data_IF_590695516338
#
_entry.id   IF_590695516338
#
_cell.length_a   1.000
_cell.length_b   1.000
_cell.length_c   1.000
_cell.angle_alpha   90.00
_cell.angle_beta   90.00
_cell.angle_gamma   90.00
#
_symmetry.space_group_name_H-M   'P 1'
#
loop_
_entity.id
_entity.type
_entity.pdbx_description
1 polymer ?
#
# COMPACT_ATOMS: atom_id res chain seq x y z
N UNK A 1 -57.95 68.86 -44.63
CA UNK A 1 -57.09 70.06 -45.53
C UNK A 1 -55.36 69.41 -45.19
N UNK A 2 -55.42 69.89 -46.99
CA UNK A 2 -53.79 69.01 -47.52
C UNK A 2 -52.82 69.61 -46.74
N UNK A 3 -51.35 68.52 -46.51
CA UNK A 3 -50.52 68.80 -47.08
C UNK A 3 -49.66 67.32 -46.67
N UNK A 4 -49.12 67.17 -47.80
CA UNK A 4 -47.88 66.14 -48.26
C UNK A 4 -46.84 66.97 -47.98
N UNK A 5 -45.79 66.09 -46.70
CA UNK A 5 -44.38 66.58 -47.52
C UNK A 5 -43.52 64.83 -47.40
N UNK A 6 -42.83 64.69 -48.55
CA UNK A 6 -42.05 63.62 -49.05
C UNK A 6 -40.31 63.69 -49.18
N UNK A 7 -40.02 62.77 -48.55
CA UNK A 7 -38.30 62.71 -48.67
C UNK A 7 -37.53 63.05 -47.59
N UNK A 8 -37.06 62.37 -46.56
CA UNK A 8 -35.43 62.17 -47.08
C UNK A 8 -35.05 61.06 -46.63
N UNK A 9 -34.39 59.81 -47.48
CA UNK A 9 -33.63 58.30 -46.83
C UNK A 9 -32.37 58.96 -46.09
N UNK A 10 -32.05 58.86 -45.15
CA UNK A 10 -30.89 58.36 -44.18
C UNK A 10 -30.53 56.97 -43.90
N UNK A 11 -29.85 56.44 -44.60
CA UNK A 11 -29.28 55.06 -44.33
C UNK A 11 -27.95 55.21 -43.34
N UNK A 12 -28.11 55.15 -42.28
CA UNK A 12 -27.06 54.62 -41.14
C UNK A 12 -26.50 53.53 -41.11
N UNK A 13 -25.65 52.94 -41.77
CA UNK A 13 -25.45 51.69 -41.80
C UNK A 13 -24.60 51.81 -40.43
N UNK A 14 -25.07 51.13 -39.36
CA UNK A 14 -24.43 51.32 -37.65
C UNK A 14 -23.34 50.00 -37.72
N UNK A 15 -22.32 50.11 -38.34
CA UNK A 15 -21.46 49.02 -38.37
C UNK A 15 -20.83 48.88 -36.62
N UNK A 16 -21.71 48.27 -36.38
CA UNK A 16 -21.49 47.41 -34.61
C UNK A 16 -19.79 46.82 -34.70
N UNK A 17 -18.53 47.57 -34.34
CA UNK A 17 -17.35 47.32 -34.01
C UNK A 17 -17.69 46.31 -33.17
N UNK A 18 -17.45 44.84 -33.08
CA UNK A 18 -17.53 43.97 -32.09
C UNK A 18 -15.92 43.80 -31.67
N UNK A 19 -15.70 44.20 -30.45
CA UNK A 19 -14.71 44.18 -29.94
C UNK A 19 -14.05 42.75 -29.54
N UNK A 20 -14.29 41.61 -30.27
CA UNK A 20 -13.28 40.52 -29.87
C UNK A 20 -12.33 40.36 -28.59
N UNK A 21 -12.61 41.23 -27.81
CA UNK A 21 -11.76 40.64 -25.89
C UNK A 21 -11.68 39.56 -26.08
N UNK A 22 -10.49 38.89 -26.85
CA UNK A 22 -10.52 37.08 -26.24
C UNK A 22 -10.37 37.73 -25.01
N UNK A 23 -10.89 37.34 -24.15
CA UNK A 23 -10.64 36.32 -22.77
C UNK A 23 -9.73 35.45 -22.72
N UNK A 24 -8.42 35.75 -22.77
CA UNK A 24 -7.49 34.66 -22.24
C UNK A 24 -7.86 34.21 -21.14
N UNK A 25 -9.00 32.81 -20.54
CA UNK A 25 -8.80 32.34 -19.51
C UNK A 25 -7.77 31.73 -19.40
N UNK A 26 -6.48 31.87 -18.48
CA UNK A 26 -5.68 31.53 -18.07
C UNK A 26 -6.28 30.43 -16.89
N UNK A 27 -6.65 29.37 -17.13
CA UNK A 27 -7.28 28.33 -16.45
C UNK A 27 -5.95 28.25 -15.66
N UNK A 28 -6.35 28.23 -14.20
CA UNK A 28 -5.47 28.62 -13.18
C UNK A 28 -4.72 26.98 -12.68
N UNK A 29 -3.38 26.42 -12.84
CA UNK A 29 -3.14 25.50 -12.36
C UNK A 29 -3.51 24.52 -11.41
N UNK A 30 -3.70 23.33 -11.88
CA UNK A 30 -4.39 22.44 -10.76
C UNK A 30 -3.64 22.15 -9.39
N UNK A 31 -4.09 21.98 -7.94
CA UNK A 31 -3.34 21.89 -7.07
C UNK A 31 -2.63 20.48 -7.22
N UNK A 32 -1.71 20.09 -6.87
CA UNK A 32 -0.92 18.79 -6.70
C UNK A 32 -1.72 17.66 -5.88
N UNK A 33 -2.60 16.63 -6.69
CA UNK A 33 -2.99 15.51 -6.31
C UNK A 33 -1.78 14.13 -5.90
N UNK A 34 -2.12 13.48 -4.49
CA UNK A 34 -1.82 12.38 -4.77
C UNK A 34 -1.76 11.03 -5.02
N UNK A 35 -3.29 11.63 -5.54
CA UNK A 35 -3.99 10.37 -6.79
C UNK A 35 -5.15 10.72 -7.37
N UNK A 36 -4.14 11.41 -8.55
CA UNK A 36 -4.82 12.19 -9.66
C UNK A 36 -5.21 11.34 -10.92
N UNK A 37 -6.24 11.95 -11.39
CA UNK A 37 -7.15 11.21 -12.65
C UNK A 37 -6.32 10.84 -14.04
N UNK A 38 -5.87 9.87 -14.48
CA UNK A 38 -5.16 9.08 -15.25
C UNK A 38 -5.99 9.00 -16.87
N UNK A 39 -7.42 7.95 -16.63
CA UNK A 39 -8.60 8.09 -17.62
C UNK A 39 -9.68 7.87 -16.81
N UNK A 40 -10.28 7.74 -17.84
CA UNK A 40 -11.69 7.89 -18.26
C UNK A 40 -12.36 6.42 -19.27
N UNK A 41 -12.76 5.34 -18.68
CA UNK A 41 -13.45 4.43 -19.59
C UNK A 41 -14.45 4.32 -18.94
N UNK A 42 -15.80 4.65 -19.61
CA UNK A 42 -17.11 4.34 -20.00
C UNK A 42 -17.46 5.30 -18.59
N UNK A 43 -17.44 6.46 -18.07
CA UNK A 43 -17.60 7.17 -17.06
C UNK A 43 -16.83 6.49 -15.87
N UNK A 44 -16.05 5.56 -15.70
CA UNK A 44 -14.84 5.03 -14.58
C UNK A 44 -13.76 5.70 -14.66
N UNK A 45 -13.16 6.34 -14.04
CA UNK A 45 -12.02 6.65 -13.26
C UNK A 45 -11.17 5.68 -13.17
N UNK A 46 -9.99 5.89 -13.47
CA UNK A 46 -9.02 5.40 -13.40
C UNK A 46 -7.82 6.29 -13.22
N UNK A 47 -7.42 6.27 -11.91
CA UNK A 47 -6.31 7.02 -10.78
C UNK A 47 -4.89 6.52 -10.72
N UNK A 48 -4.02 6.97 -10.47
CA UNK A 48 -2.75 6.65 -9.75
C UNK A 48 -2.80 5.18 -9.31
N UNK A 49 -3.91 5.28 -7.90
CA UNK A 49 -4.05 3.76 -7.23
C UNK A 49 -4.34 3.02 -7.93
N UNK A 50 -4.76 3.23 -8.70
CA UNK A 50 -5.52 1.60 -9.95
C UNK A 50 -4.48 1.31 -10.53
N UNK A 51 -3.22 1.89 -11.24
CA UNK A 51 -1.89 1.24 -11.49
C UNK A 51 -0.92 1.65 -10.38
N UNK A 52 -1.04 1.97 -9.50
CA UNK A 52 -0.13 1.59 -8.57
C UNK A 52 0.70 0.67 -8.36
N UNK A 53 1.75 0.42 -8.30
CA UNK A 53 3.08 -1.00 -8.87
C UNK A 53 3.91 -0.83 -7.27
N UNK A 54 4.30 -0.78 -6.59
CA UNK A 54 5.04 -0.81 -6.13
C UNK A 54 6.67 -0.32 -6.38
N UNK A 55 7.16 -0.30 -7.29
CA UNK A 55 7.91 0.76 -7.93
C UNK A 55 7.67 2.24 -8.39
N UNK A 56 6.38 2.55 -8.29
CA UNK A 56 5.26 3.75 -8.79
C UNK A 56 5.22 4.39 -7.94
N UNK A 57 4.89 3.15 -6.41
CA UNK A 57 4.72 3.73 -5.12
C UNK A 57 5.94 4.44 -4.58
N UNK A 58 7.41 3.71 -4.75
CA UNK A 58 8.74 3.97 -4.61
C UNK A 58 9.06 5.48 -4.72
N UNK A 59 8.71 5.66 -6.02
CA UNK A 59 8.90 6.71 -6.95
C UNK A 59 8.39 7.92 -6.57
N UNK A 60 6.63 7.78 -6.00
CA UNK A 60 5.96 8.52 -6.32
C UNK A 60 6.79 8.86 -4.28
N UNK A 61 6.99 8.31 -3.37
CA UNK A 61 7.03 8.68 -2.16
C UNK A 61 8.82 9.47 -2.14
N UNK A 62 9.59 8.83 -2.83
CA UNK A 62 11.24 9.66 -3.71
C UNK A 62 10.63 11.23 -4.02
N UNK A 63 9.27 10.97 -5.15
CA UNK A 63 9.61 12.62 -5.40
C UNK A 63 9.04 13.31 -4.24
N UNK A 64 7.93 12.77 -3.40
CA UNK A 64 7.47 13.35 -2.41
C UNK A 64 8.44 13.91 -1.21
N UNK A 65 9.14 13.66 -1.08
CA UNK A 65 10.36 13.89 0.18
C UNK A 65 11.54 14.78 -0.70
N UNK A 66 11.73 14.77 -1.97
CA UNK A 66 12.28 15.89 -2.91
C UNK A 66 11.35 17.09 -2.50
N UNK A 67 9.98 17.00 -3.03
CA UNK A 67 9.42 18.29 -2.74
C UNK A 67 9.48 18.64 -1.90
N UNK A 68 9.08 17.87 -0.13
CA UNK A 68 9.13 18.27 0.83
C UNK A 68 10.64 18.84 1.03
N UNK A 69 11.78 18.69 0.66
CA UNK A 69 12.95 19.46 0.92
C UNK A 69 13.08 21.20 0.11
N UNK A 70 12.72 21.02 -1.29
CA UNK A 70 12.95 22.10 -2.03
C UNK A 70 11.44 23.01 -1.85
N UNK A 71 10.53 22.37 -1.53
CA UNK A 71 9.12 23.40 -1.79
C UNK A 71 9.23 24.79 -0.64
N UNK A 72 10.18 24.36 0.61
CA UNK A 72 9.84 25.20 1.54
C UNK A 72 11.09 26.63 1.47
N UNK A 73 11.94 26.19 0.58
CA UNK A 73 13.10 27.12 0.15
C UNK A 73 12.74 28.06 -0.72
N UNK A 74 11.90 27.57 -1.88
CA UNK A 74 10.89 28.28 -2.97
C UNK A 74 10.50 29.43 -2.51
N UNK A 75 9.32 28.64 -1.48
CA UNK A 75 8.29 29.38 -0.80
C UNK A 75 8.82 30.99 -0.13
N UNK A 76 9.98 30.25 1.38
CA UNK A 76 10.88 31.26 1.60
C UNK A 76 11.41 32.71 0.98
N UNK A 77 11.76 32.15 0.11
CA UNK A 77 12.57 32.92 -1.23
C UNK A 77 11.26 34.10 -1.88
N UNK A 78 10.49 33.71 -1.95
CA UNK A 78 8.98 34.51 -2.71
C UNK A 78 8.61 35.33 -1.62
N UNK A 79 8.60 34.97 0.04
CA UNK A 79 7.99 35.72 1.36
C UNK A 79 9.12 36.72 2.00
N UNK A 80 10.45 37.02 1.75
CA UNK A 80 11.56 37.02 2.27
C UNK A 80 11.60 38.95 1.63
N UNK A 81 10.88 39.06 0.42
CA UNK A 81 10.96 40.63 -0.15
C UNK A 81 10.13 41.21 0.87
N UNK A 82 8.55 40.90 1.57
CA UNK A 82 7.72 41.14 2.20
C UNK A 82 7.29 40.62 3.28
N UNK A 83 8.32 40.10 3.99
CA UNK A 83 8.65 39.64 5.42
C UNK A 83 9.91 39.37 5.83
N UNK A 84 9.78 41.05 6.23
CA UNK A 84 11.70 40.96 7.19
C UNK A 84 11.89 40.24 8.10
N UNK A 85 10.93 39.15 9.12
CA UNK A 85 11.22 38.42 9.72
C UNK A 85 12.42 36.72 8.69
N UNK A 86 12.06 36.48 7.46
CA UNK A 86 12.36 35.80 6.97
C UNK A 86 13.78 35.97 6.67
N UNK A 87 14.57 35.23 7.28
CA UNK A 87 16.15 34.93 7.07
C UNK A 87 16.44 33.92 6.48
N UNK A 88 16.80 33.86 5.45
CA UNK A 88 17.62 32.50 4.57
C UNK A 88 18.83 32.28 4.48
N UNK A 89 19.87 33.53 5.44
CA UNK A 89 20.98 33.41 5.18
C UNK A 89 21.67 33.14 7.09
N UNK A 90 21.50 32.74 7.64
CA UNK A 90 21.30 32.51 9.07
C UNK A 90 23.20 32.57 9.34
N UNK A 91 23.64 33.22 10.20
CA UNK A 91 24.85 33.05 10.64
C UNK A 91 24.97 31.73 11.22
N UNK A 92 25.32 30.66 10.71
CA UNK A 92 25.40 29.76 11.65
C UNK A 92 26.85 29.21 11.72
N UNK A 93 27.10 28.98 13.35
CA UNK A 93 28.48 28.77 13.56
C UNK A 93 28.98 27.15 14.70
N UNK A 94 29.25 26.23 14.33
CA UNK A 94 29.86 24.91 14.52
C UNK A 94 31.13 25.37 15.77
N UNK A 95 31.19 24.59 16.46
CA UNK A 95 31.64 24.54 17.72
C UNK A 95 33.05 23.28 17.44
N UNK A 96 33.67 23.67 17.90
CA UNK A 96 34.91 22.45 18.37
C UNK A 96 34.26 21.15 18.87
N UNK A 97 33.67 21.14 20.05
CA UNK A 97 32.95 21.10 20.91
C UNK A 97 31.43 19.68 20.30
N UNK A 98 30.90 20.50 19.40
CA UNK A 98 29.92 20.08 18.70
C UNK A 98 30.14 18.95 17.61
N UNK A 99 31.37 19.20 16.93
CA UNK A 99 32.29 18.49 16.18
C UNK A 99 32.51 17.17 16.65
N UNK A 100 33.30 17.54 17.45
CA UNK A 100 33.92 16.13 18.31
C UNK A 100 33.18 15.34 19.20
N UNK A 101 31.40 15.85 20.04
CA UNK A 101 30.48 15.11 20.35
C UNK A 101 29.71 14.15 19.22
N UNK A 102 29.37 14.96 17.90
CA UNK A 102 29.14 14.59 16.26
C UNK A 102 29.73 12.83 16.56
N UNK A 103 31.32 13.26 16.42
CA UNK A 103 32.68 12.39 15.70
C UNK A 103 32.65 11.15 17.18
N UNK A 104 32.07 11.40 18.20
CA UNK A 104 31.95 10.25 19.13
C UNK A 104 31.25 9.84 19.25
N UNK A 105 29.52 10.14 19.13
CA UNK A 105 28.26 9.51 19.27
C UNK A 105 28.09 8.96 17.82
N UNK A 106 28.84 9.25 16.51
CA UNK A 106 28.78 8.25 15.44
C UNK A 106 29.71 7.26 15.53
N UNK A 107 30.54 7.14 16.61
CA UNK A 107 31.62 5.78 16.17
C UNK A 107 32.63 5.93 15.20
N UNK A 108 32.83 7.26 14.91
CA UNK A 108 33.98 7.54 13.21
C UNK A 108 35.21 7.50 14.01
N UNK A 109 35.58 6.84 15.35
CA UNK A 109 36.79 7.02 15.05
C UNK A 109 37.58 5.30 14.24
N UNK A 110 36.62 4.52 14.31
CA UNK A 110 37.06 3.33 12.92
C UNK A 110 36.79 3.96 11.72
N UNK A 111 36.72 4.98 11.49
CA UNK A 111 36.79 5.68 9.59
C UNK A 111 37.43 6.56 9.79
N UNK A 112 38.64 6.84 10.39
CA UNK A 112 39.70 7.76 10.39
C UNK A 112 39.91 8.68 12.13
N UNK A 113 40.76 9.77 11.60
CA UNK A 113 41.30 10.65 13.07
C UNK A 113 40.88 11.37 13.09
N UNK A 114 40.53 12.14 14.07
CA UNK A 114 39.37 13.41 14.38
C UNK A 114 39.85 14.50 13.47
N UNK A 115 41.32 14.69 13.40
CA UNK A 115 41.66 15.99 12.75
C UNK A 115 41.29 15.74 10.95
N UNK A 116 41.08 14.61 10.44
CA UNK A 116 41.21 14.54 8.94
C UNK A 116 39.68 14.61 8.85
N UNK A 117 38.79 14.18 9.76
CA UNK A 117 37.52 14.16 9.64
C UNK A 117 36.44 15.53 10.27
N UNK A 118 37.11 16.49 11.01
CA UNK A 118 36.60 17.40 11.56
C UNK A 118 35.94 18.51 10.16
N UNK A 119 36.47 18.39 9.77
CA UNK A 119 36.21 19.50 8.53
C UNK A 119 35.05 19.26 7.78
N UNK A 120 34.96 17.95 7.35
CA UNK A 120 33.91 16.75 6.85
C UNK A 120 32.44 17.33 8.00
N UNK A 121 32.62 16.93 8.74
CA UNK A 121 31.66 16.82 9.93
C UNK A 121 31.37 18.22 10.07
N UNK A 122 32.27 19.22 9.97
CA UNK A 122 31.84 20.87 10.64
C UNK A 122 30.42 21.08 9.20
N UNK A 123 31.29 20.73 7.72
CA UNK A 123 30.19 21.11 6.66
C UNK A 123 28.93 20.55 7.01
N UNK A 124 28.74 19.07 7.38
CA UNK A 124 27.54 18.56 7.54
C UNK A 124 26.61 19.53 8.92
N UNK A 125 27.49 19.55 9.56
CA UNK A 125 26.49 20.07 10.94
C UNK A 125 26.32 21.43 10.54
N UNK A 126 27.07 22.26 9.56
CA UNK A 126 26.94 23.36 9.14
C UNK A 126 25.65 23.21 8.35
N UNK A 127 25.40 22.00 6.84
CA UNK A 127 24.44 22.01 6.30
C UNK A 127 22.81 21.41 7.26
N UNK A 128 22.88 20.83 7.99
CA UNK A 128 22.43 20.65 9.00
C UNK A 128 21.25 21.60 9.69
N UNK A 129 22.74 22.47 10.65
CA UNK A 129 21.44 23.33 11.24
C UNK A 129 20.83 24.49 10.04
N UNK A 130 21.38 24.69 8.80
CA UNK A 130 21.21 25.28 7.67
C UNK A 130 19.45 24.82 7.38
N UNK A 131 18.84 23.55 6.77
CA UNK A 131 18.15 22.90 7.02
C UNK A 131 17.12 23.29 8.26
N UNK A 132 17.60 23.17 9.81
CA UNK A 132 16.97 23.08 10.36
C UNK A 132 16.22 24.38 10.60
N UNK A 133 17.24 25.74 10.57
CA UNK A 133 16.79 27.04 10.24
C UNK A 133 15.79 27.13 9.37
N UNK A 134 15.78 26.82 7.82
CA UNK A 134 14.81 27.38 7.49
C UNK A 134 13.38 26.06 7.16
N UNK A 135 13.60 25.07 8.08
CA UNK A 135 12.26 24.30 8.33
C UNK A 135 11.70 25.35 9.48
N UNK A 136 12.30 25.69 10.43
CA UNK A 136 11.79 26.83 11.25
C UNK A 136 11.00 27.82 10.83
N UNK A 137 11.78 28.19 9.54
CA UNK A 137 10.96 29.51 9.05
C UNK A 137 9.96 29.27 8.49
N UNK A 138 9.76 28.02 7.63
CA UNK A 138 8.94 27.59 6.79
C UNK A 138 7.57 27.07 7.96
N UNK A 139 7.88 26.63 9.14
CA UNK A 139 6.90 26.55 10.08
C UNK A 139 6.57 28.10 10.64
N UNK A 140 7.09 29.21 10.61
CA UNK A 140 6.56 30.42 10.85
C UNK A 140 5.41 30.73 10.08
N UNK A 141 5.92 30.76 8.51
CA UNK A 141 5.31 31.11 8.09
C UNK A 141 4.03 30.33 7.24
N UNK A 142 4.08 29.44 7.78
CA UNK A 142 2.81 28.73 7.66
C UNK A 142 1.55 29.16 9.27
N UNK A 143 2.41 29.47 10.24
CA UNK A 143 1.55 29.83 11.56
C UNK A 143 1.13 31.14 11.34
N UNK A 144 1.73 32.16 10.75
CA UNK A 144 1.25 33.50 9.87
C UNK A 144 0.62 33.11 9.61
N UNK A 145 -0.26 32.01 8.48
CA UNK A 145 -0.95 32.05 7.26
C UNK A 145 -0.52 32.93 5.97
N UNK A 146 1.28 33.15 5.85
CA UNK A 146 1.43 33.79 4.92
C UNK A 146 1.56 32.82 3.56
N UNK A 147 1.47 31.50 3.71
CA UNK A 147 1.16 30.15 3.21
C UNK A 147 0.35 29.13 3.05
N UNK A 148 -0.41 29.05 1.83
CA UNK A 148 -1.34 27.94 2.39
C UNK A 148 -0.39 26.75 1.26
N UNK A 149 -0.03 25.52 1.55
CA UNK A 149 0.29 24.38 0.67
C UNK A 149 -0.61 23.05 0.56
N UNK A 150 -0.76 22.67 -0.94
CA UNK A 150 -1.28 21.56 -1.19
C UNK A 150 -0.35 20.64 -1.75
N UNK A 151 1.10 20.21 -1.39
CA UNK A 151 2.07 18.99 -0.83
C UNK A 151 1.13 17.84 -0.45
N UNK A 152 0.39 16.92 -0.66
CA UNK A 152 -0.05 16.15 0.38
C UNK A 152 0.72 15.04 0.25
N UNK A 153 1.04 14.06 1.22
CA UNK A 153 1.69 12.79 1.16
C UNK A 153 0.98 12.01 -0.14
N UNK A 154 2.10 10.73 -0.62
CA UNK A 154 1.02 9.78 -0.91
C UNK A 154 0.36 8.97 -0.66
N UNK A 155 -0.90 8.64 -1.19
CA UNK A 155 -1.80 7.49 -0.81
C UNK A 155 -0.91 5.82 -0.30
N UNK A 156 -1.15 5.53 0.48
CA UNK A 156 -0.78 4.00 1.28
C UNK A 156 -0.83 3.28 -0.49
N UNK A 157 0.06 2.13 -0.61
CA UNK A 157 0.30 1.37 -1.44
C UNK A 157 -0.65 -0.02 -0.60
N UNK A 158 -1.66 0.05 -1.39
CA UNK A 158 -3.29 -1.00 -1.33
C UNK A 158 -3.09 -1.93 -2.28
N UNK A 159 -2.93 -3.51 -1.71
CA UNK A 159 -3.02 -4.31 -2.86
C UNK A 159 -4.34 -4.49 -3.22
N UNK A 160 -4.99 -5.39 -4.32
CA UNK A 160 -6.31 -5.40 -4.64
C UNK A 160 -6.19 -7.17 -4.75
N UNK A 161 -6.80 -7.92 -3.83
CA UNK A 161 -6.68 -9.73 -3.81
C UNK A 161 -7.94 -9.84 -4.21
N UNK A 162 -8.55 -10.76 -4.72
CA UNK A 162 -9.41 -11.68 -5.44
C UNK A 162 -9.60 -12.70 -4.02
N UNK A 163 -11.13 -12.83 -3.29
CA UNK A 163 -10.91 -14.03 -2.25
C UNK A 163 -10.64 -15.40 -3.31
N UNK A 164 -11.54 -15.46 -4.43
CA UNK A 164 -11.41 -16.13 -5.09
C UNK A 164 -12.04 -17.83 -4.51
N UNK A 165 -11.13 -18.80 -5.15
CA UNK A 165 -11.10 -20.21 -4.49
C UNK A 165 -10.90 -20.10 -3.19
N UNK A 166 -10.74 -19.51 -2.33
CA UNK A 166 -10.06 -19.56 -0.67
C UNK A 166 -11.29 -19.94 0.00
N UNK A 167 -10.64 -20.72 1.11
CA UNK A 167 -11.12 -21.79 2.27
C UNK A 167 -11.78 -20.89 3.30
N UNK A 168 -12.91 -19.99 3.56
CA UNK A 168 -13.36 -18.98 3.97
C UNK A 168 -13.67 -19.38 5.70
N UNK A 169 -13.31 -19.27 6.99
CA UNK A 169 -13.60 -19.05 7.85
C UNK A 169 -14.22 -17.51 8.69
N UNK A 170 -14.97 -18.03 9.75
CA UNK A 170 -16.19 -16.75 10.49
C UNK A 170 -17.00 -16.58 9.36
N UNK A 171 -17.40 -15.40 9.98
CA UNK A 171 -18.32 -14.47 8.88
C UNK A 171 -18.10 -14.17 7.47
N UNK A 172 -18.74 -14.69 6.88
CA UNK A 172 -18.60 -14.39 5.32
C UNK A 172 -18.90 -12.94 4.88
N UNK A 173 -19.35 -12.25 5.42
CA UNK A 173 -19.80 -10.78 5.48
C UNK A 173 -19.41 -9.48 6.37
N UNK A 174 -17.92 -9.83 6.99
CA UNK A 174 -17.13 -8.73 7.89
C UNK A 174 -16.75 -8.11 7.02
N UNK A 175 -16.80 -6.68 6.96
CA UNK A 175 -16.24 -5.14 6.41
C UNK A 175 -14.53 -5.42 5.96
N UNK A 176 -13.88 -6.47 7.06
CA UNK A 176 -12.25 -6.48 6.97
C UNK A 176 -12.16 -8.16 6.63
N UNK A 177 -11.47 -8.28 5.83
CA UNK A 177 -10.89 -9.94 5.91
C UNK A 177 -9.06 -9.73 6.04
N UNK A 178 -8.50 -11.02 6.49
CA UNK A 178 -7.67 -11.44 6.67
C UNK A 178 -7.49 -12.85 5.47
N UNK A 179 -6.49 -12.42 4.58
CA UNK A 179 -6.39 -13.29 3.55
C UNK A 179 -4.71 -13.58 3.52
N UNK A 180 -4.61 -15.14 3.85
CA UNK A 180 -3.66 -15.86 3.74
C UNK A 180 -3.16 -17.13 2.47
N UNK A 181 -2.10 -16.45 2.26
CA UNK A 181 -1.52 -17.21 1.03
C UNK A 181 -0.26 -18.07 1.91
N UNK A 182 -0.23 -19.49 1.64
CA UNK A 182 0.60 -20.51 2.52
C UNK A 182 0.74 -21.59 2.17
N UNK A 183 1.83 -22.49 2.90
CA UNK A 183 2.21 -23.47 2.10
C UNK A 183 2.37 -24.60 3.39
N UNK A 184 1.89 -25.93 3.29
CA UNK A 184 1.72 -26.68 4.04
C UNK A 184 3.29 -27.57 5.04
N UNK A 185 4.73 -27.47 3.90
CA UNK A 185 5.92 -27.43 4.63
C UNK A 185 6.84 -26.52 4.90
N UNK A 186 6.39 -25.09 4.90
CA UNK A 186 7.17 -23.88 5.13
C UNK A 186 6.80 -23.84 6.41
N UNK A 187 8.04 -24.02 7.35
CA UNK A 187 8.28 -23.78 8.98
C UNK A 187 7.65 -22.14 9.49
N UNK A 188 7.86 -21.33 8.33
CA UNK A 188 7.06 -19.84 8.81
C UNK A 188 5.70 -20.09 8.78
N UNK A 189 4.96 -20.97 8.01
CA UNK A 189 3.36 -20.90 7.66
C UNK A 189 2.84 -21.71 9.37
N UNK A 190 3.69 -22.26 9.42
CA UNK A 190 3.46 -23.21 10.97
C UNK A 190 3.54 -22.47 11.76
N UNK A 191 4.83 -21.54 12.08
CA UNK A 191 4.73 -20.97 13.24
C UNK A 191 3.70 -19.54 13.15
N UNK A 192 3.23 -18.74 11.97
CA UNK A 192 2.31 -18.10 12.00
C UNK A 192 0.58 -18.58 12.13
N UNK A 193 0.60 -20.28 12.28
CA UNK A 193 -0.82 -20.49 12.41
C UNK A 193 -1.25 -20.39 14.44
N UNK A 194 -0.27 -20.35 14.75
CA UNK A 194 -0.33 -19.90 16.61
C UNK A 194 -0.86 -18.46 16.32
N UNK A 195 -0.24 -17.24 15.50
CA UNK A 195 -0.70 -15.76 15.42
C UNK A 195 -1.90 -15.55 15.26
N UNK A 196 -2.12 -16.44 13.76
CA UNK A 196 -3.33 -16.32 13.76
C UNK A 196 -4.71 -16.65 14.15
N UNK A 197 -4.72 -18.18 14.67
CA UNK A 197 -5.71 -18.43 15.59
C UNK A 197 -6.06 -17.46 16.90
N UNK A 198 -4.82 -16.98 17.57
CA UNK A 198 -5.40 -15.57 18.48
C UNK A 198 -5.83 -14.51 17.98
N UNK A 199 -5.54 -14.13 16.68
CA UNK A 199 -6.08 -13.06 16.16
C UNK A 199 -7.55 -13.53 15.88
N UNK A 200 -8.07 -14.28 15.27
CA UNK A 200 -9.45 -14.91 14.95
C UNK A 200 -10.10 -15.30 16.52
N UNK A 201 -9.36 -15.69 17.70
CA UNK A 201 -10.24 -15.83 18.71
C UNK A 201 -10.57 -14.60 19.12
N UNK A 202 -9.49 -13.46 18.90
CA UNK A 202 -9.93 -12.12 19.36
C UNK A 202 -10.96 -11.30 18.82
N UNK A 203 -10.87 -11.19 17.19
CA UNK A 203 -11.82 -10.73 16.65
C UNK A 203 -12.87 -11.33 16.27
N UNK A 204 -13.00 -12.84 16.24
CA UNK A 204 -14.43 -13.41 16.18
C UNK A 204 -14.92 -12.73 14.77
N UNK A 205 -16.42 -12.35 15.07
CA UNK A 205 -17.00 -12.28 13.85
C UNK A 205 -16.81 -10.69 13.47
N UNK A 206 -16.06 -9.87 13.61
CA UNK A 206 -15.86 -8.84 12.99
C UNK A 206 -14.89 -8.36 11.99
N UNK A 207 -14.14 -10.00 11.58
CA UNK A 207 -12.91 -9.90 10.44
C UNK A 207 -13.63 -11.26 10.01
N UNK A 208 -13.32 -11.66 8.48
CA UNK A 208 -13.42 -12.70 8.14
C UNK A 208 -12.10 -13.43 7.79
N UNK A 209 -11.69 -14.61 7.63
CA UNK A 209 -10.45 -15.20 7.43
C UNK A 209 -10.41 -16.17 5.57
N UNK A 210 -9.78 -15.56 5.04
CA UNK A 210 -9.58 -16.82 3.83
C UNK A 210 -7.95 -17.16 4.01
N UNK A 211 -7.95 -18.49 3.34
CA UNK A 211 -6.77 -19.25 3.38
C UNK A 211 -6.64 -20.06 1.47
N UNK A 212 -5.57 -19.41 1.08
CA UNK A 212 -5.26 -19.79 -0.51
C UNK A 212 -3.90 -20.59 -0.20
N UNK A 213 -4.16 -21.28 -1.10
CA UNK A 213 -2.72 -22.17 -1.31
C UNK A 213 -1.58 -21.47 -1.92
N UNK A 214 -0.36 -21.75 -1.83
CA UNK A 214 0.93 -20.94 -2.42
C UNK A 214 2.12 -21.88 -2.11
N UNK A 215 2.26 -23.23 -2.26
CA UNK A 215 3.13 -24.23 -2.63
C UNK A 215 4.52 -23.71 -3.37
N UNK A 216 5.79 -23.74 -2.48
CA UNK A 216 6.80 -23.09 -2.86
C UNK A 216 7.64 -24.54 -3.35
N UNK A 217 7.79 -23.99 -5.19
CA UNK A 217 8.63 -25.33 -5.67
C UNK A 217 9.90 -26.21 -5.31
N UNK A 218 10.17 -25.43 -4.14
CA UNK A 218 11.71 -26.15 -3.37
C UNK A 218 10.96 -26.69 -2.39
N UNK A 219 9.50 -26.95 -1.75
CA UNK A 219 9.10 -28.16 -1.11
C UNK A 219 8.30 -29.26 -1.55
N UNK A 220 8.69 -30.28 -1.95
CA UNK A 220 8.93 -31.32 -2.93
C UNK A 220 7.11 -31.88 -2.94
N UNK A 221 6.76 -31.34 -1.30
CA UNK A 221 5.17 -32.65 -1.20
C UNK A 221 4.12 -31.17 -1.05
N UNK A 222 4.54 -30.28 -1.16
CA UNK A 222 3.80 -29.44 -0.50
C UNK A 222 2.13 -29.11 -1.67
N UNK A 223 2.74 -29.14 -2.92
CA UNK A 223 1.64 -29.25 -3.75
C UNK A 223 0.56 -30.57 -3.68
N UNK A 224 0.95 -31.37 -3.20
CA UNK A 224 -0.19 -32.52 -3.18
C UNK A 224 -0.75 -32.67 -2.05
N UNK A 225 0.01 -32.05 -1.28
CA UNK A 225 -0.85 -31.44 0.73
C UNK A 225 -1.58 -30.20 0.05
N UNK A 226 -1.58 -29.30 -0.75
CA UNK A 226 -3.07 -28.79 -0.99
C UNK A 226 -3.68 -29.16 -1.59
N UNK A 227 -3.57 -30.20 -2.99
CA UNK A 227 -4.39 -30.62 -3.32
C UNK A 227 -5.47 -31.80 -2.62
N UNK A 228 -4.62 -32.36 -2.00
CA UNK A 228 -4.91 -33.28 -0.69
C UNK A 228 -6.21 -32.55 0.46
N UNK A 229 -6.11 -31.46 0.82
CA UNK A 229 -6.66 -30.25 1.47
C UNK A 229 -7.78 -30.04 0.92
N UNK A 230 -8.23 -29.72 -0.80
CA UNK A 230 -9.40 -29.60 -1.11
C UNK A 230 -9.77 -30.86 -1.45
N UNK A 231 -9.11 -31.76 -1.37
CA UNK A 231 -10.24 -33.08 -1.72
C UNK A 231 -10.59 -33.71 -0.46
N UNK A 232 -10.50 -33.41 0.32
CA UNK A 232 -10.88 -33.22 1.98
C UNK A 232 -11.97 -32.42 2.06
N UNK A 233 -11.98 -31.15 1.49
CA UNK A 233 -12.68 -30.04 1.34
C UNK A 233 -14.46 -30.70 0.82
N UNK A 234 -14.39 -31.15 0.05
CA UNK A 234 -15.17 -32.16 -0.92
C UNK A 234 -15.46 -32.90 -0.22
N UNK A 235 -15.61 -32.77 1.04
CA UNK A 235 -16.36 -34.45 1.92
C UNK A 235 -16.32 -33.04 3.54
N UNK A 236 -16.27 -32.16 3.75
CA UNK A 236 -16.40 -31.26 4.67
C UNK A 236 -15.19 -31.62 5.89
N UNK A 237 -13.91 -31.48 5.29
CA UNK A 237 -12.71 -31.90 6.03
C UNK A 237 -11.53 -31.32 5.58
N UNK A 238 -12.03 -29.94 5.38
CA UNK A 238 -10.47 -28.97 4.95
C UNK A 238 -9.84 -29.03 6.52
N UNK A 239 -10.50 -28.14 7.28
CA UNK A 239 -10.14 -27.75 8.51
C UNK A 239 -8.96 -29.08 9.26
N UNK A 240 -9.98 -30.50 9.42
CA UNK A 240 -9.05 -31.20 10.54
C UNK A 240 -7.96 -31.87 9.30
N UNK A 241 -7.74 -31.74 7.84
CA UNK A 241 -6.38 -32.22 7.04
C UNK A 241 -5.83 -31.18 7.40
N UNK A 242 -6.10 -29.74 7.27
CA UNK A 242 -5.16 -28.47 7.69
C UNK A 242 -4.25 -28.15 8.37
N UNK A 243 -5.23 -28.27 9.66
CA UNK A 243 -4.54 -28.58 10.59
C UNK A 243 -3.63 -29.88 10.68
N UNK A 244 -3.45 -31.01 10.93
CA UNK A 244 -2.98 -31.75 10.64
C UNK A 244 -1.37 -32.06 9.83
N UNK A 245 -2.12 -31.15 8.83
CA UNK A 245 -0.58 -30.86 7.86
C UNK A 245 0.33 -29.92 8.28
N UNK A 246 0.40 -28.83 8.98
CA UNK A 246 1.10 -28.50 9.88
C UNK A 246 1.57 -28.77 10.58
N UNK A 247 1.19 -30.05 11.76
CA UNK A 247 1.75 -30.93 12.99
C UNK A 247 2.31 -31.47 12.12
N UNK A 248 2.45 -32.37 10.46
CA UNK A 248 3.45 -32.83 10.10
C UNK A 248 3.98 -32.49 8.91
N UNK A 249 4.58 -31.17 9.12
CA UNK A 249 5.38 -30.67 7.85
C UNK A 249 6.09 -31.61 7.01
N UNK A 250 7.23 -32.65 7.45
CA UNK A 250 7.68 -33.09 7.32
C UNK A 250 7.47 -34.88 6.97
N UNK A 251 6.21 -35.17 6.62
CA UNK A 251 5.81 -36.32 6.54
C UNK A 251 4.22 -35.76 5.53
N UNK A 252 4.50 -35.30 4.13
CA UNK A 252 3.24 -35.42 3.32
C UNK A 252 3.18 -36.00 1.71
N UNK A 253 4.14 -37.01 1.65
CA UNK A 253 4.36 -37.95 0.71
C UNK A 253 2.80 -38.53 0.24
N UNK A 254 2.24 -38.75 -0.47
CA UNK A 254 1.11 -39.19 -0.97
C UNK A 254 0.51 -40.69 0.05
N UNK A 255 1.71 -41.16 0.31
CA UNK A 255 1.56 -42.12 1.31
C UNK A 255 0.46 -41.61 2.58
N UNK A 256 1.53 -40.54 3.44
CA UNK A 256 1.16 -39.90 4.39
C UNK A 256 -0.45 -39.31 3.95
N UNK A 257 -0.87 -38.44 3.04
CA UNK A 257 -1.53 -37.87 2.96
C UNK A 257 -3.02 -39.08 3.28
N UNK A 258 -3.10 -40.33 2.49
CA UNK A 258 -4.13 -41.20 2.56
C UNK A 258 -4.27 -41.72 4.10
N UNK A 259 -3.22 -41.96 4.50
CA UNK A 259 -3.02 -42.23 6.17
C UNK A 259 -3.54 -40.69 6.90
N UNK A 260 -3.87 -39.62 6.78
CA UNK A 260 -4.35 -38.83 7.48
C UNK A 260 -5.25 -38.51 7.25
N UNK A 261 -5.71 -38.91 5.43
CA UNK A 261 -7.34 -39.05 5.24
C UNK A 261 -8.25 -39.78 6.04
N UNK A 262 -7.42 -41.34 6.37
CA UNK A 262 -8.14 -42.07 7.14
C UNK A 262 -8.35 -41.63 8.74
N UNK A 263 -7.31 -41.03 9.24
CA UNK A 263 -6.94 -40.58 10.55
C UNK A 263 -8.38 -39.37 10.93
N UNK A 264 -8.19 -38.56 10.07
CA UNK A 264 -10.10 -37.45 10.26
C UNK A 264 -11.08 -38.12 9.93
N UNK A 265 -10.81 -40.01 9.49
CA UNK A 265 -12.16 -39.79 9.38
C UNK A 265 -13.10 -39.56 7.72
N UNK A 266 -12.22 -39.18 6.58
CA UNK A 266 -13.06 -38.82 5.57
C UNK A 266 -13.86 -39.91 5.29
N UNK A 267 -15.14 -39.22 4.98
CA UNK A 267 -16.50 -39.83 4.39
C UNK A 267 -16.44 -41.53 3.53
N UNK A 268 -15.39 -41.21 2.54
CA UNK A 268 -15.06 -41.66 1.54
C UNK A 268 -13.92 -41.69 0.87
N UNK A 269 -12.93 -42.57 1.58
CA UNK A 269 -11.87 -42.61 1.18
C UNK A 269 -11.52 -42.69 -0.34
N UNK A 270 -12.08 -43.68 -1.10
CA UNK A 270 -12.13 -44.17 -1.92
C UNK A 270 -12.34 -42.59 -3.32
N UNK A 271 -13.38 -41.95 -3.39
CA UNK A 271 -13.35 -40.93 -4.05
C UNK A 271 -12.07 -40.15 -3.54
N UNK A 272 -11.87 -39.84 -2.22
CA UNK A 272 -10.39 -38.82 -2.13
C UNK A 272 -9.69 -39.97 -2.57
N UNK A 273 -9.01 -40.84 -2.36
CA UNK A 273 -7.83 -41.43 -3.42
C UNK A 273 -8.14 -40.80 -4.39
N UNK A 274 -9.02 -41.08 -5.44
CA UNK A 274 -9.57 -40.91 -6.95
C UNK A 274 -8.81 -39.07 -7.16
N UNK A 275 -9.36 -38.66 -6.29
CA UNK A 275 -9.20 -37.05 -6.27
C UNK A 275 -7.58 -36.84 -6.17
N UNK A 276 -6.85 -37.53 -5.37
CA UNK A 276 -5.78 -36.75 -5.05
C UNK A 276 -4.59 -37.75 -6.49
N UNK A 277 -5.09 -38.91 -6.31
CA UNK A 277 -4.50 -39.10 -7.58
C UNK A 277 -4.38 -38.81 -9.13
N UNK A 278 -5.81 -38.48 -9.06
CA UNK A 278 -6.16 -37.17 -10.64
C UNK A 278 -5.79 -36.13 -10.83
N UNK A 279 -5.38 -35.67 -9.46
CA UNK A 279 -4.75 -33.92 -9.41
C UNK A 279 -5.82 -33.11 -9.74
N UNK A 280 -7.07 -33.80 -8.96
CA UNK A 280 -8.53 -32.74 -9.29
C UNK A 280 -8.14 -31.00 -9.13
N UNK A 281 -7.57 -31.12 -7.98
CA UNK A 281 -7.38 -29.77 -7.92
C UNK A 281 -6.57 -28.88 -8.02
N UNK A 282 -5.16 -29.65 -8.77
CA UNK A 282 -4.10 -28.63 -9.64
C UNK A 282 -4.59 -27.56 -10.36
N UNK A 283 -5.32 -27.49 -10.79
CA UNK A 283 -5.78 -25.76 -11.85
C UNK A 283 -6.31 -24.81 -10.41
N UNK A 284 -6.93 -25.38 -9.62
CA UNK A 284 -6.93 -24.50 -8.16
C UNK A 284 -6.32 -24.38 -7.70
N UNK A 285 -4.97 -24.89 -6.93
CA UNK A 285 -3.67 -24.44 -6.59
C UNK A 285 -2.89 -23.88 -7.77
N UNK A 286 -3.05 -24.03 -8.74
CA UNK A 286 -2.43 -22.90 -9.90
C UNK A 286 -2.90 -21.56 -9.93
N UNK A 287 -4.12 -21.47 -9.69
CA UNK A 287 -4.90 -20.31 -9.95
C UNK A 287 -4.33 -19.53 -8.09
N UNK A 288 -4.48 -20.06 -7.52
CA UNK A 288 -3.88 -19.72 -5.96
C UNK A 288 -2.97 -18.77 -5.99
N UNK A 289 -1.99 -19.40 -6.80
CA UNK A 289 -0.70 -19.24 -7.07
C UNK A 289 -0.28 -18.31 -7.62
N UNK A 290 -0.89 -18.18 -8.91
CA UNK A 290 -1.10 -16.79 -9.86
C UNK A 290 -1.03 -15.44 -9.41
N UNK A 291 -2.59 -15.61 -8.95
CA UNK A 291 -3.19 -14.63 -8.22
C UNK A 291 -2.73 -14.07 -6.84
N UNK A 292 -1.76 -14.70 -5.99
CA UNK A 292 -1.56 -14.84 -4.98
C UNK A 292 0.69 -13.46 -5.75
N UNK A 293 1.06 -14.57 -7.42
CA UNK A 293 1.94 -13.54 -7.63
C UNK A 293 1.46 -12.24 -7.90
N UNK A 294 0.37 -11.87 -8.88
CA UNK A 294 -0.01 -10.67 -9.60
C UNK A 294 0.36 -9.79 -8.71
N UNK A 295 -0.05 -10.42 -7.32
CA UNK A 295 -0.63 -8.84 -5.88
C UNK A 295 0.78 -8.84 -5.07
N UNK A 296 2.11 -9.60 -6.13
CA UNK A 296 3.52 -9.21 -5.45
C UNK A 296 3.95 -9.89 -4.30
N UNK A 297 2.96 -11.59 -4.22
CA UNK A 297 3.20 -12.42 -3.00
C UNK A 297 4.50 -13.40 -3.75
N UNK A 298 5.81 -13.53 -2.79
CA UNK A 298 6.80 -14.03 -3.54
C UNK A 298 7.05 -15.09 -2.39
N UNK A 299 6.49 -15.25 -1.80
CA UNK A 299 6.68 -16.33 -0.59
C UNK A 299 5.76 -16.48 0.44
N UNK A 300 6.14 -17.55 1.01
CA UNK A 300 4.85 -17.94 2.58
C UNK A 300 5.57 -18.08 3.72
N UNK A 301 4.79 -17.23 4.85
CA UNK A 301 2.95 -16.85 4.67
C UNK A 301 3.47 -15.12 4.07
N UNK A 302 2.55 -15.02 3.09
CA UNK A 302 1.81 -13.81 3.00
C UNK A 302 0.41 -13.85 3.21
N UNK A 303 0.29 -12.31 3.58
CA UNK A 303 -0.89 -11.87 3.95
C UNK A 303 -1.77 -10.76 3.30
N UNK A 304 -2.80 -10.50 3.08
CA UNK A 304 -3.53 -9.08 2.49
C UNK A 304 -4.62 -9.26 3.71
N UNK A 305 -4.17 -7.67 4.39
CA UNK A 305 -5.67 -7.47 5.54
C UNK A 305 -6.21 -6.10 5.24
N UNK A 306 -7.28 -5.92 4.56
CA UNK A 306 -7.62 -4.96 4.34
C UNK A 306 -8.99 -4.78 4.17
N UNK A 307 -10.27 -3.82 3.19
CA UNK A 307 -11.70 -3.81 3.44
C UNK A 307 -11.79 -4.80 2.37
N UNK A 308 -13.07 -5.78 3.10
CA UNK A 308 -13.61 -6.98 2.13
C UNK A 308 -14.81 -6.26 1.42
N UNK A 309 -14.91 -6.33 0.35
CA UNK A 309 -16.22 -6.42 -0.39
C UNK A 309 -17.21 -7.68 -0.61
N UNK A 310 -17.90 -8.17 -0.15
CA UNK A 310 -18.53 -9.24 -0.11
C UNK A 310 -19.30 -9.39 -1.57
N UNK A 311 -19.71 -8.45 -1.95
CA UNK A 311 -20.43 -8.81 -3.32
C UNK A 311 -18.87 -8.89 -4.50
N UNK A 312 -18.13 -8.16 -4.75
CA UNK A 312 -17.05 -8.08 -5.43
C UNK A 312 -16.23 -9.51 -5.33
N UNK A 313 -16.22 -10.07 -4.37
CA UNK A 313 -14.74 -10.82 -3.51
C UNK A 313 -13.68 -10.36 -3.41
N UNK A 314 -13.58 -8.96 -3.37
CA UNK A 314 -12.40 -8.76 -3.18
C UNK A 314 -11.67 -7.77 -1.72
N UNK A 315 -10.78 -7.89 -1.68
CA UNK A 315 -9.71 -7.41 -0.49
C UNK A 315 -8.67 -6.21 -0.80
N UNK A 316 -8.90 -5.03 -0.50
CA UNK A 316 -8.28 -3.72 -0.77
C UNK A 316 -7.45 -3.88 0.60
N UNK A 317 -6.31 -3.78 0.56
CA UNK A 317 -5.55 -3.69 1.60
C UNK A 317 -4.00 -3.32 1.65
N UNK A 318 -3.32 -3.83 2.74
CA UNK A 318 -2.27 -3.87 2.87
C UNK A 318 -1.37 -5.51 2.66
N UNK A 319 0.06 -5.31 2.23
CA UNK A 319 0.11 -6.54 2.30
C UNK A 319 1.51 -6.95 2.74
N UNK A 320 1.31 -8.09 3.74
CA UNK A 320 2.30 -8.29 4.23
C UNK A 320 3.26 -9.82 4.09
N UNK A 321 4.41 -10.30 4.38
CA UNK A 321 4.93 -11.24 4.16
C UNK A 321 6.13 -11.33 5.56
N UNK A 322 5.34 -12.40 5.49
CA UNK A 322 6.47 -13.82 6.69
C UNK A 322 5.49 -14.06 8.03
N UNK A 323 5.64 -14.51 8.73
CA UNK A 323 5.39 -14.96 10.07
C UNK A 323 5.50 -13.72 11.18
N UNK A 324 4.76 -12.55 11.27
CA UNK A 324 4.51 -11.84 11.86
C UNK A 324 4.81 -11.89 13.07
N UNK A 325 4.71 -11.19 14.09
CA UNK A 325 4.01 -11.20 15.66
C UNK A 325 2.75 -10.59 15.60
N UNK A 326 2.09 -11.12 16.02
CA UNK A 326 0.62 -10.91 16.38
C UNK A 326 0.46 -8.90 16.62
N UNK A 327 1.05 -7.96 17.45
CA UNK A 327 0.77 -6.80 17.21
C UNK A 327 0.83 -6.30 16.16
N UNK A 328 1.66 -6.60 15.09
CA UNK A 328 1.17 -6.19 13.61
C UNK A 328 -0.04 -6.79 13.02
N UNK A 329 -0.24 -8.04 13.21
CA UNK A 329 -1.78 -8.22 12.99
C UNK A 329 -3.17 -7.19 13.01
N UNK A 330 -2.79 -6.99 14.55
CA UNK A 330 -4.03 -5.70 15.62
C UNK A 330 -3.73 -5.19 14.71
N UNK A 331 -2.62 -4.15 14.70
CA UNK A 331 -2.76 -2.62 13.84
C UNK A 331 -3.05 -2.70 13.00
N UNK A 332 -2.65 -3.54 11.30
CA UNK A 332 -3.34 -3.35 10.37
C UNK A 332 -4.92 -3.76 10.54
N UNK A 333 -5.37 -4.41 11.00
CA UNK A 333 -6.72 -4.75 11.50
C UNK A 333 -7.85 -3.54 12.26
N UNK A 334 -7.09 -3.60 13.05
CA UNK A 334 -7.50 -2.10 13.94
C UNK A 334 -7.40 -0.87 12.86
N UNK A 335 -6.61 -0.47 11.94
CA UNK A 335 -6.53 0.17 11.17
C UNK A 335 -7.88 0.53 9.76
N UNK A 336 -8.46 -0.90 9.51
CA UNK A 336 -9.54 -1.09 8.63
C UNK A 336 -10.87 -1.13 9.78
N UNK A 337 -10.49 -1.41 10.59
CA UNK A 337 -11.55 -1.43 11.61
C UNK A 337 -12.47 -0.20 11.83
N UNK A 338 -11.31 0.90 12.01
CA UNK A 338 -11.88 2.55 13.25
C UNK A 338 -11.85 3.26 12.01
N UNK A 339 -11.78 2.86 10.56
CA UNK A 339 -11.73 3.59 9.48
C UNK A 339 -13.07 3.82 9.07
N UNK A 340 -13.80 4.80 9.10
CA UNK A 340 -15.33 4.95 8.98
C UNK A 340 -14.89 4.91 7.38
N UNK A 341 -16.54 4.63 6.80
CA UNK A 341 -16.79 3.89 5.65
C UNK A 341 -17.00 4.62 4.38
#
# INVERSE_FOLDING_TARGET
MKSQQKLHICRFLLVTLLTLFALTSHAEPLPYQSNPLLATVEGQAITLDDVKTKAIHDLTLQLYQQLQQRLPEVILERLQPHHKEIDLNPKITVSEQQILAFYKAKNLQSRGKYQALAPQIRKFLKGQLRFEHLQNQYGLALEKGWVTTHLAPPTDFLVRAKVGTAYLQGKSNAKVMLLEFSDYQCPFCRRARSTIKRVMDRYQDRISYGYRHFPLSFHTEADEAAIAVECAREQDKFLELHELLYENQKAQTLRHLKQYARRIKIPNLKEFDECLESERYRSLVDQDMDDGSEIGITGSPGFVIGRYNPKTKVVVGDLLSGALPYQNFVEHIEKYLNSDS
#
